data_IF_461342626500
#
_entry.id   IF_461342626500
#
_cell.length_a   1.000
_cell.length_b   1.000
_cell.length_c   1.000
_cell.angle_alpha   90.00
_cell.angle_beta   90.00
_cell.angle_gamma   90.00
#
_symmetry.space_group_name_H-M   'P 1'
#
loop_
_entity.id
_entity.type
_entity.pdbx_description
1 polymer ?
#
# COMPACT_ATOMS: atom_id res chain seq x y z
N UNK A 1 -6.44 -12.36 48.26
CA UNK A 1 -6.18 -11.05 47.80
C UNK A 1 -5.18 -10.48 46.93
N UNK A 2 -3.78 -11.26 47.76
CA UNK A 2 -3.14 -10.83 46.82
C UNK A 2 -2.39 -11.53 45.32
N UNK A 3 -3.18 -12.71 45.19
CA UNK A 3 -2.71 -13.57 44.66
C UNK A 3 -3.80 -12.95 42.95
N UNK A 4 -4.94 -12.36 43.57
CA UNK A 4 -5.62 -11.75 41.90
C UNK A 4 -5.31 -10.72 41.52
N UNK A 5 -4.42 -10.31 42.08
CA UNK A 5 -3.84 -8.71 41.29
C UNK A 5 -3.07 -8.99 40.70
N UNK A 6 -2.05 -9.99 40.88
CA UNK A 6 -0.85 -10.65 39.88
C UNK A 6 -1.62 -11.14 38.26
N UNK A 7 -2.74 -11.54 38.50
CA UNK A 7 -3.48 -11.84 37.07
C UNK A 7 -3.76 -11.33 36.24
N UNK A 8 -4.11 -9.82 37.09
CA UNK A 8 -4.57 -8.81 35.84
C UNK A 8 -3.78 -8.05 35.68
N UNK A 9 -2.14 -8.53 35.37
CA UNK A 9 -1.19 -7.86 35.08
C UNK A 9 -0.61 -8.39 33.73
N UNK A 10 -1.15 -9.34 33.47
CA UNK A 10 -0.94 -10.28 32.04
C UNK A 10 -1.58 -10.08 31.36
N UNK A 11 -2.48 -9.24 31.24
CA UNK A 11 -3.01 -8.53 30.07
C UNK A 11 -2.57 -7.72 29.18
N UNK A 12 -1.54 -8.09 29.05
CA UNK A 12 -0.98 -7.00 27.77
C UNK A 12 -1.49 -6.78 26.63
N UNK A 13 -2.15 -5.88 26.31
CA UNK A 13 -2.93 -5.21 25.26
C UNK A 13 -1.95 -5.35 24.34
N UNK A 14 -2.27 -6.66 23.19
CA UNK A 14 -1.62 -6.00 21.90
C UNK A 14 -2.10 -5.27 21.41
N UNK A 15 -1.50 -3.85 21.46
CA UNK A 15 -1.87 -2.74 20.54
C UNK A 15 -1.06 -3.48 18.99
N UNK A 16 -1.90 -3.95 18.13
CA UNK A 16 -1.86 -4.38 16.62
C UNK A 16 -1.44 -3.55 16.56
N UNK A 17 -0.09 -2.57 15.93
CA UNK A 17 0.24 -1.63 15.63
C UNK A 17 -0.27 -1.70 13.80
N UNK A 18 -1.32 -0.62 13.65
CA UNK A 18 -1.21 -0.52 12.02
C UNK A 18 -0.27 -0.62 11.15
N UNK A 19 -0.02 -1.28 10.35
CA UNK A 19 0.94 -1.32 9.66
C UNK A 19 0.78 -1.03 8.07
N UNK A 20 1.70 0.10 7.98
CA UNK A 20 1.45 0.23 6.39
C UNK A 20 2.34 -0.04 5.18
N UNK A 21 2.15 -0.01 3.62
CA UNK A 21 2.74 -0.58 2.87
C UNK A 21 2.89 0.17 2.11
N UNK A 22 4.09 0.85 0.73
CA UNK A 22 4.19 1.15 0.27
C UNK A 22 5.18 0.30 -1.07
N UNK A 23 4.07 0.66 -2.41
CA UNK A 23 5.28 -0.04 -3.73
C UNK A 23 4.63 0.88 -4.37
N UNK A 24 5.41 0.49 -6.19
CA UNK A 24 5.70 0.57 -7.42
C UNK A 24 6.21 0.11 -8.13
N UNK A 25 6.44 0.68 -9.39
CA UNK A 25 7.35 0.33 -10.57
C UNK A 25 8.21 1.44 -10.60
N UNK A 26 9.75 0.68 -10.81
CA UNK A 26 10.63 1.79 -11.41
C UNK A 26 11.05 1.67 -13.15
N UNK A 27 10.91 2.87 -13.71
CA UNK A 27 11.25 2.93 -15.41
C UNK A 27 11.83 3.68 -16.21
N UNK A 28 12.25 3.63 -16.85
CA UNK A 28 13.29 4.96 -17.55
C UNK A 28 11.97 5.70 -18.70
N UNK A 29 12.33 6.59 -19.19
CA UNK A 29 11.19 7.24 -20.10
C UNK A 29 10.81 7.18 -21.66
N UNK A 30 11.57 5.11 -21.76
CA UNK A 30 11.07 4.33 -22.22
C UNK A 30 9.73 3.83 -22.04
N UNK A 31 9.32 3.66 -20.87
CA UNK A 31 8.87 2.49 -20.21
C UNK A 31 9.27 1.37 -20.02
N UNK A 32 10.70 1.10 -20.05
CA UNK A 32 11.22 -0.04 -19.88
C UNK A 32 11.72 0.20 -18.09
N UNK A 33 11.44 -1.37 -17.94
CA UNK A 33 11.57 -1.55 -16.26
C UNK A 33 12.68 -1.38 -15.65
N UNK A 34 13.39 -0.55 -14.73
CA UNK A 34 14.65 -0.56 -14.34
C UNK A 34 15.12 -1.47 -13.11
N UNK A 35 15.52 -2.82 -13.93
CA UNK A 35 15.80 -4.16 -12.46
C UNK A 35 17.05 -3.84 -11.88
N UNK A 36 16.84 -4.01 -10.61
CA UNK A 36 18.04 -3.44 -9.82
C UNK A 36 18.09 -2.28 -9.49
N UNK A 37 17.25 -1.08 -9.48
CA UNK A 37 17.19 0.26 -9.28
C UNK A 37 16.96 -0.12 -7.46
N UNK A 38 17.61 1.22 -7.47
CA UNK A 38 18.22 1.52 -5.96
C UNK A 38 16.85 2.09 -5.25
N UNK A 39 15.41 1.68 -4.26
CA UNK A 39 14.35 2.75 -3.66
C UNK A 39 14.87 2.87 -2.25
N UNK A 40 14.74 3.91 -1.69
CA UNK A 40 15.07 3.99 -0.56
C UNK A 40 14.08 5.01 -0.24
N UNK A 41 13.73 4.14 1.35
CA UNK A 41 12.40 5.14 2.38
C UNK A 41 12.86 6.01 3.45
N UNK A 42 12.65 6.84 3.85
CA UNK A 42 12.94 7.46 4.61
C UNK A 42 11.77 7.96 5.85
N UNK A 43 11.40 7.83 7.08
CA UNK A 43 10.86 8.59 7.47
C UNK A 43 11.19 9.66 8.09
N UNK A 44 10.09 10.65 7.26
CA UNK A 44 10.54 12.18 7.99
C UNK A 44 10.88 12.99 9.26
N UNK A 45 9.94 12.12 10.50
CA UNK A 45 9.87 12.61 11.65
C UNK A 45 10.85 11.46 12.46
N UNK A 46 11.41 10.27 12.03
CA UNK A 46 12.79 9.35 12.85
C UNK A 46 13.34 9.30 11.58
N UNK A 47 14.18 10.18 10.88
CA UNK A 47 15.02 9.69 9.87
C UNK A 47 16.20 8.49 10.17
N UNK A 48 16.44 8.25 11.11
CA UNK A 48 17.22 6.91 12.17
C UNK A 48 16.48 5.47 10.74
N UNK A 49 14.77 5.68 10.98
CA UNK A 49 14.15 4.46 9.94
C UNK A 49 14.56 4.74 8.86
N UNK A 50 14.80 3.75 8.06
CA UNK A 50 15.30 3.86 6.56
C UNK A 50 15.21 2.26 6.33
N UNK A 51 14.39 2.07 5.39
CA UNK A 51 14.43 0.53 4.49
C UNK A 51 15.25 0.94 3.37
N UNK A 52 15.14 0.10 2.54
CA UNK A 52 16.18 -0.32 1.17
C UNK A 52 15.93 -1.44 0.46
N UNK A 53 15.57 -1.09 -0.93
CA UNK A 53 15.32 -2.28 -1.38
C UNK A 53 15.71 -2.18 -2.44
N UNK A 54 15.59 -3.49 -3.69
CA UNK A 54 16.17 -3.18 -4.83
C UNK A 54 15.01 -3.99 -5.53
N UNK A 55 14.40 -2.98 -6.79
CA UNK A 55 13.80 -3.36 -7.82
C UNK A 55 13.60 -4.70 -8.63
N UNK A 56 12.96 -5.60 -8.66
CA UNK A 56 12.82 -6.62 -9.10
C UNK A 56 13.11 -6.51 -10.93
N UNK A 57 12.90 -7.79 -11.30
CA UNK A 57 12.48 -7.20 -13.17
C UNK A 57 11.72 -7.15 -13.71
N UNK A 58 10.49 -6.82 -13.16
CA UNK A 58 9.68 -5.93 -13.57
C UNK A 58 9.99 -4.55 -13.55
N UNK A 59 10.28 -3.99 -12.49
CA UNK A 59 10.83 -2.91 -11.80
C UNK A 59 10.46 -2.70 -10.70
N UNK A 60 9.88 -3.81 -10.45
CA UNK A 60 8.73 -3.62 -9.14
C UNK A 60 9.52 -3.27 -7.77
N UNK A 61 9.01 -2.59 -6.65
CA UNK A 61 9.06 -2.43 -5.54
C UNK A 61 7.65 -2.45 -4.54
N UNK A 62 8.27 -3.27 -2.82
CA UNK A 62 7.23 -3.29 -2.36
C UNK A 62 8.09 -3.06 -0.65
N UNK A 63 7.67 -1.54 -0.03
CA UNK A 63 7.96 -1.90 1.11
C UNK A 63 6.73 -2.30 1.99
N UNK A 64 7.00 -3.03 3.29
CA UNK A 64 5.98 -3.50 3.98
C UNK A 64 6.33 -3.64 5.40
N UNK A 65 5.16 -3.56 6.61
CA UNK A 65 5.63 -3.52 8.35
C UNK A 65 6.11 -1.71 8.66
N UNK A 66 5.82 -1.07 7.66
CA UNK A 66 5.92 0.72 7.59
C UNK A 66 5.10 1.28 8.62
N UNK A 67 5.61 1.70 9.93
CA UNK A 67 4.83 2.78 11.28
C UNK A 67 3.99 3.74 10.16
N UNK A 68 2.88 4.11 10.45
CA UNK A 68 2.32 5.63 10.57
C UNK A 68 3.59 6.73 10.83
N UNK A 69 2.98 7.44 9.79
CA UNK A 69 4.25 8.54 9.53
C UNK A 69 4.25 9.13 7.75
N UNK A 70 4.97 10.28 7.89
CA UNK A 70 5.60 11.09 6.31
C UNK A 70 6.68 10.72 6.23
N UNK A 71 6.54 10.09 4.63
CA UNK A 71 7.96 9.41 3.86
C UNK A 71 8.25 10.29 2.96
N UNK A 72 9.96 10.11 2.78
CA UNK A 72 10.44 10.38 1.44
C UNK A 72 10.97 8.90 0.70
N UNK A 73 10.38 8.87 -0.39
CA UNK A 73 11.35 7.83 -0.95
C UNK A 73 12.45 8.55 -2.43
N UNK A 74 13.51 7.80 -2.28
CA UNK A 74 14.45 8.46 -3.20
C UNK A 74 14.47 7.00 -3.85
N UNK A 75 14.39 7.35 -5.01
CA UNK A 75 15.01 6.10 -6.18
C UNK A 75 16.67 6.42 -6.71
N UNK A 76 16.91 5.29 -7.20
CA UNK A 76 18.77 5.72 -8.03
C UNK A 76 18.89 4.48 -8.32
N UNK A 77 19.28 4.82 -9.75
CA UNK A 77 19.64 3.87 -10.75
C UNK A 77 21.00 4.14 -11.29
N UNK A 78 22.06 3.63 -11.88
CA UNK A 78 23.54 4.31 -12.22
C UNK A 78 23.32 4.83 -13.94
N UNK A 79 23.68 6.08 -13.79
CA UNK A 79 23.78 7.04 -14.91
C UNK A 79 22.56 7.39 -15.21
N UNK A 80 21.57 7.36 -14.30
CA UNK A 80 20.45 7.86 -14.42
C UNK A 80 19.98 9.25 -12.82
N UNK A 81 19.39 10.27 -13.40
CA UNK A 81 19.17 11.16 -12.07
C UNK A 81 17.89 10.58 -11.00
N UNK A 82 18.65 10.94 -9.79
CA UNK A 82 17.94 10.44 -8.70
C UNK A 82 16.62 10.95 -8.80
N UNK A 83 14.98 9.88 -8.65
CA UNK A 83 13.96 10.42 -8.68
C UNK A 83 13.58 11.09 -6.96
N UNK A 84 13.30 11.81 -6.33
CA UNK A 84 12.63 12.02 -4.70
C UNK A 84 11.55 12.43 -4.46
N UNK A 85 10.36 11.57 -4.22
CA UNK A 85 9.40 12.08 -3.82
C UNK A 85 9.02 12.17 -2.58
N UNK A 86 8.37 13.40 -1.84
CA UNK A 86 8.29 13.88 -0.92
C UNK A 86 6.69 13.61 -0.17
N UNK A 87 6.77 13.70 0.59
CA UNK A 87 5.35 13.55 1.90
C UNK A 87 4.19 12.60 1.39
N UNK A 88 4.94 11.71 1.50
CA UNK A 88 4.17 9.99 1.31
C UNK A 88 3.68 10.17 2.88
N UNK A 89 2.02 10.25 3.53
CA UNK A 89 1.75 10.25 4.33
C UNK A 89 1.30 8.86 4.34
N UNK A 90 1.68 7.96 5.86
CA UNK A 90 0.85 6.45 6.05
C UNK A 90 0.15 7.05 7.16
N UNK A 91 -1.18 6.54 7.17
CA UNK A 91 -1.92 7.02 8.29
C UNK A 91 -3.39 5.79 8.29
N UNK A 92 -3.75 5.93 9.63
CA UNK A 92 -4.88 4.85 9.32
C UNK A 92 -5.59 4.62 8.36
N UNK A 93 -6.15 5.75 7.89
CA UNK A 93 -7.35 6.05 6.55
C UNK A 93 -6.75 5.51 5.65
N UNK A 94 -5.42 5.61 5.14
CA UNK A 94 -4.79 5.70 4.10
C UNK A 94 -3.16 4.88 4.42
N UNK A 95 -3.04 3.45 4.72
CA UNK A 95 -2.07 2.56 5.06
C UNK A 95 -0.92 1.70 4.02
N UNK A 96 -1.91 2.31 2.56
CA UNK A 96 -1.84 0.85 1.56
C UNK A 96 -1.56 2.20 0.52
N UNK A 97 0.05 2.11 0.07
CA UNK A 97 0.32 3.60 -1.39
C UNK A 97 0.70 2.79 -2.53
N UNK A 98 -0.32 2.62 -3.45
CA UNK A 98 0.55 2.34 -4.90
C UNK A 98 0.64 3.27 -5.76
N UNK A 99 2.14 3.53 -5.42
CA UNK A 99 3.11 5.15 -6.41
C UNK A 99 2.46 4.98 -8.22
N UNK A 100 2.42 3.62 -8.49
CA UNK A 100 2.36 3.32 -10.04
C UNK A 100 3.89 3.49 -10.72
N UNK A 101 3.66 3.93 -12.11
CA UNK A 101 4.82 3.88 -12.89
C UNK A 101 5.93 5.19 -12.28
N UNK A 102 7.36 5.00 -11.99
CA UNK A 102 8.33 5.93 -11.51
C UNK A 102 9.04 6.61 -12.31
N UNK A 103 8.87 7.09 -13.16
CA UNK A 103 9.64 7.63 -14.27
C UNK A 103 11.38 8.25 -14.16
N UNK A 104 12.35 7.49 -14.14
CA UNK A 104 13.96 7.95 -13.87
C UNK A 104 14.22 8.08 -15.05
N UNK A 105 14.52 9.88 -15.45
CA UNK A 105 15.40 10.41 -16.37
C UNK A 105 17.06 10.05 -16.26
N UNK A 106 17.94 10.29 -17.35
CA UNK A 106 18.85 10.55 -17.78
C UNK A 106 19.57 11.35 -16.90
N UNK A 107 20.30 11.17 -16.44
CA UNK A 107 21.64 12.35 -15.67
C UNK A 107 21.71 13.70 -16.70
N UNK A 108 20.82 14.62 -17.22
CA UNK A 108 21.74 15.57 -17.74
C UNK A 108 23.09 16.38 -17.28
N UNK A 109 23.98 16.94 -17.73
CA UNK A 109 25.24 17.11 -17.68
C UNK A 109 25.32 18.11 -16.42
N UNK A 110 24.04 18.91 -16.10
CA UNK A 110 24.11 19.91 -15.42
C UNK A 110 22.48 20.14 -14.37
N UNK A 111 21.76 19.11 -13.85
CA UNK A 111 20.76 18.80 -13.56
C UNK A 111 20.26 18.85 -12.10
N UNK A 112 19.25 19.70 -11.46
CA UNK A 112 19.40 19.44 -10.37
C UNK A 112 18.34 18.34 -9.80
N UNK A 113 18.30 17.34 -8.64
CA UNK A 113 17.61 16.38 -8.60
C UNK A 113 15.91 17.25 -8.70
N UNK A 114 15.22 15.97 -9.54
CA UNK A 114 13.72 16.42 -9.54
C UNK A 114 12.70 16.19 -7.96
N UNK A 115 11.96 17.07 -7.61
CA UNK A 115 11.61 16.60 -6.20
C UNK A 115 10.15 16.65 -6.54
N UNK A 116 9.51 15.45 -6.68
CA UNK A 116 7.85 15.66 -7.02
C UNK A 116 6.90 15.56 -5.80
N UNK A 117 5.83 16.26 -5.66
CA UNK A 117 5.23 15.94 -4.83
C UNK A 117 4.03 15.34 -4.96
N UNK A 118 3.98 13.93 -4.36
CA UNK A 118 3.21 13.16 -4.50
C UNK A 118 1.75 13.57 -4.12
N UNK A 119 0.44 13.75 -5.16
CA UNK A 119 -0.66 13.92 -4.36
C UNK A 119 -1.43 12.94 -4.30
N UNK A 120 -2.07 12.92 -3.22
CA UNK A 120 -2.89 11.69 -2.55
C UNK A 120 -4.60 11.44 -3.68
N UNK A 121 -4.56 10.39 -3.54
CA UNK A 121 -6.32 9.94 -3.67
C UNK A 121 -6.61 9.03 -2.64
N UNK A 122 -7.45 8.99 -2.19
CA UNK A 122 -8.24 8.20 -1.07
C UNK A 122 -8.26 6.54 -1.50
N UNK A 123 -7.11 5.35 -0.65
CA UNK A 123 -7.35 4.11 -0.72
C UNK A 123 -9.26 4.10 -0.64
N UNK A 124 -9.79 3.79 0.29
CA UNK A 124 -10.99 4.33 0.73
C UNK A 124 -12.27 5.18 0.83
N UNK A 125 -13.29 5.60 -0.48
CA UNK A 125 -13.98 6.19 -0.39
C UNK A 125 -15.01 6.34 0.11
N UNK A 126 -16.21 6.33 1.71
CA UNK A 126 -17.31 6.61 1.67
C UNK A 126 -18.34 8.03 1.16
N UNK A 127 -19.11 7.71 0.51
CA UNK A 127 -19.73 9.04 0.33
C UNK A 127 -21.34 8.49 -0.31
N UNK A 128 -22.33 9.32 0.04
CA UNK A 128 -23.53 8.78 0.47
C UNK A 128 -24.20 7.36 0.76
N UNK A 129 -23.25 6.54 1.73
CA UNK A 129 -23.12 5.33 2.57
C UNK A 129 -22.75 4.28 1.60
N UNK A 130 -21.95 4.75 0.37
CA UNK A 130 -21.41 3.58 -0.45
C UNK A 130 -19.72 3.14 -0.27
N UNK A 131 -19.07 2.60 -0.19
CA UNK A 131 -17.53 2.16 0.05
C UNK A 131 -17.39 1.95 -0.65
N UNK A 132 -16.08 2.71 -1.36
CA UNK A 132 -15.63 2.80 -2.85
C UNK A 132 -13.71 2.19 -2.34
N UNK A 133 -13.35 1.30 -2.95
CA UNK A 133 -11.72 0.58 -2.93
C UNK A 133 -11.09 1.02 -4.09
N UNK A 134 -10.61 2.05 -4.16
CA UNK A 134 -9.08 2.15 -5.32
C UNK A 134 -8.45 1.24 -5.46
N UNK A 135 -8.39 -0.06 -6.16
CA UNK A 135 -8.11 -1.32 -6.01
C UNK A 135 -6.54 -0.41 -6.81
N UNK A 136 -6.17 0.44 -7.70
CA UNK A 136 -5.02 1.39 -8.63
C UNK A 136 -4.31 2.01 -7.88
N UNK A 137 -4.56 2.31 -6.25
CA UNK A 137 -4.30 2.72 -5.52
C UNK A 137 -3.65 1.95 -4.37
N UNK A 138 -3.77 0.69 -4.79
CA UNK A 138 -3.34 -0.31 -3.61
C UNK A 138 -1.90 -1.06 -4.10
N UNK A 139 -1.00 -1.24 -2.87
CA UNK A 139 0.19 -1.56 -3.59
C UNK A 139 -0.12 -3.40 -2.93
N UNK A 140 -1.03 -3.51 -2.10
CA UNK A 140 -1.28 -5.11 -1.69
C UNK A 140 -2.13 -5.35 -2.96
N UNK A 141 -2.57 -5.08 -3.97
CA UNK A 141 -3.64 -5.45 -5.06
C UNK A 141 -2.48 -6.28 -5.72
N UNK A 142 -1.00 -5.91 -6.10
CA UNK A 142 0.04 -6.27 -7.09
C UNK A 142 0.29 -8.10 -6.62
N UNK A 143 -0.58 -8.92 -7.44
CA UNK A 143 -0.63 -10.49 -7.42
C UNK A 143 -1.55 -11.17 -6.64
N UNK A 144 -2.61 -9.96 -5.92
CA UNK A 144 -3.67 -10.54 -4.53
C UNK A 144 -4.69 -10.95 -5.83
N UNK A 145 -5.69 -11.63 -5.42
CA UNK A 145 -7.21 -12.03 -6.40
C UNK A 145 -8.06 -11.12 -5.46
N UNK A 146 -9.56 -11.05 -6.46
CA UNK A 146 -10.51 -9.84 -6.16
C UNK A 146 -10.70 -10.14 -4.85
N UNK A 147 -11.13 -11.51 -4.24
CA UNK A 147 -11.54 -12.06 -2.78
C UNK A 147 -10.87 -11.58 -1.83
N UNK A 148 -9.35 -11.75 -1.90
CA UNK A 148 -8.50 -11.37 -0.93
C UNK A 148 -8.78 -9.67 -0.54
N UNK A 149 -8.81 -9.06 -1.82
CA UNK A 149 -8.88 -7.22 -1.89
C UNK A 149 -9.96 -6.88 -1.26
N UNK A 150 -11.08 -7.71 -1.35
CA UNK A 150 -12.76 -7.56 -0.82
C UNK A 150 -12.53 -7.47 0.53
N UNK A 151 -11.36 -8.22 1.40
CA UNK A 151 -11.40 -8.15 2.79
C UNK A 151 -10.52 -6.91 3.42
N UNK A 152 -10.21 -6.67 2.74
CA UNK A 152 -9.60 -4.97 2.77
C UNK A 152 -10.90 -3.93 2.98
N UNK A 153 -12.16 -4.09 2.45
CA UNK A 153 -13.18 -3.00 2.47
C UNK A 153 -13.46 -3.03 4.00
N UNK A 154 -13.97 -1.84 4.92
CA UNK A 154 -14.49 -2.54 6.13
C UNK A 154 -15.96 -2.61 5.58
N UNK A 155 -16.61 -3.08 6.87
CA UNK A 155 -17.35 -4.32 6.76
C UNK A 155 -17.70 -5.15 6.10
N UNK A 156 -16.80 -5.85 5.52
CA UNK A 156 -16.77 -7.19 4.59
C UNK A 156 -15.58 -8.00 5.55
N UNK A 157 -16.46 -9.32 5.28
CA UNK A 157 -15.51 -10.22 6.38
C UNK A 157 -15.71 -11.73 4.97
N UNK A 158 -14.93 -12.68 5.49
CA UNK A 158 -14.74 -14.40 5.02
C UNK A 158 -14.98 -14.91 6.40
N UNK A 159 -15.87 -15.58 6.03
CA UNK A 159 -16.81 -16.90 7.08
C UNK A 159 -15.76 -18.06 6.69
N UNK A 160 -16.22 -18.91 7.92
CA UNK A 160 -15.04 -20.15 8.32
C UNK A 160 -14.99 -21.38 6.93
N UNK A 161 -15.95 -20.72 6.20
CA UNK A 161 -16.13 -21.57 3.85
C UNK A 161 -15.32 -20.88 3.49
N UNK A 162 -14.47 -19.45 3.79
CA UNK A 162 -14.17 -18.56 2.52
C UNK A 162 -15.28 -17.93 1.98
N UNK A 163 -16.71 -17.78 1.93
CA UNK A 163 -17.64 -16.55 1.68
C UNK A 163 -17.62 -15.86 2.12
N UNK A 164 -17.97 -14.39 1.12
CA UNK A 164 -17.51 -13.11 1.55
C UNK A 164 -18.80 -13.17 2.20
N UNK A 165 -19.30 -11.84 3.13
CA UNK A 165 -20.22 -11.59 4.30
C UNK A 165 -20.08 -10.52 4.15
N UNK A 166 -21.05 -9.08 4.25
CA UNK A 166 -21.06 -7.83 4.42
C UNK A 166 -22.23 -7.49 5.38
N UNK A 167 -21.43 -6.66 6.97
CA UNK A 167 -22.20 -7.14 7.61
C UNK A 167 -22.81 -8.20 8.56
N UNK A 168 -22.47 -9.80 8.58
CA UNK A 168 -22.89 -11.09 7.83
C UNK A 168 -24.03 -11.19 7.33
N UNK A 169 -24.08 -10.12 6.03
CA UNK A 169 -25.26 -10.84 5.16
C UNK A 169 -24.49 -11.08 4.01
N UNK A 170 -25.25 -11.92 2.83
CA UNK A 170 -24.53 -12.33 1.67
C UNK A 170 -24.79 -11.14 0.66
N UNK A 171 -23.60 -10.66 -0.04
CA UNK A 171 -24.05 -9.69 -1.11
C UNK A 171 -24.63 -9.98 -2.43
N UNK A 172 -25.11 -9.00 -2.85
CA UNK A 172 -25.40 -9.33 -4.05
C UNK A 172 -24.19 -9.37 -4.97
N UNK A 173 -23.57 -9.61 -5.88
CA UNK A 173 -22.26 -9.59 -6.59
C UNK A 173 -23.03 -8.62 -8.19
N UNK A 174 -22.53 -7.56 -8.42
CA UNK A 174 -22.79 -7.24 -9.70
C UNK A 174 -21.51 -6.82 -10.27
N UNK A 175 -20.73 -7.27 -11.94
CA UNK A 175 -20.13 -6.51 -12.92
C UNK A 175 -20.50 -6.00 -13.83
N UNK A 176 -19.52 -4.85 -14.03
CA UNK A 176 -20.01 -3.50 -14.71
C UNK A 176 -22.08 -3.25 -14.96
N UNK A 177 -22.45 -3.26 -13.70
CA UNK A 177 -23.91 -3.35 -12.99
C UNK A 177 -24.88 -4.23 -13.37
N UNK A 178 -24.23 -5.56 -14.30
CA UNK A 178 -25.10 -6.65 -14.77
C UNK A 178 -25.01 -7.86 -13.16
N UNK A 179 -26.02 -8.46 -12.60
CA UNK A 179 -25.78 -9.26 -11.30
C UNK A 179 -25.58 -10.80 -12.46
N UNK A 180 -24.43 -11.10 -11.28
CA UNK A 180 -23.68 -12.21 -11.78
C UNK A 180 -24.49 -13.47 -10.60
N UNK A 181 -24.40 -14.83 -11.05
CA UNK A 181 -24.39 -15.71 -10.23
C UNK A 181 -23.52 -16.30 -9.48
N UNK A 182 -22.45 -15.38 -9.68
CA UNK A 182 -21.17 -15.75 -8.64
C UNK A 182 -20.96 -16.06 -7.69
N UNK A 183 -20.39 -17.11 -6.43
CA UNK A 183 -19.73 -16.27 -5.44
C UNK A 183 -18.56 -15.41 -5.34
N UNK A 184 -18.20 -15.02 -4.28
CA UNK A 184 -17.24 -14.36 -4.52
C UNK A 184 -15.68 -15.13 -4.39
N UNK A 185 -15.98 -16.10 -4.35
CA UNK A 185 -14.47 -17.29 -4.47
C UNK A 185 -14.53 -17.47 -6.02
N UNK A 186 -15.36 -17.18 -6.74
CA UNK A 186 -15.14 -17.46 -8.03
C UNK A 186 -14.53 -16.06 -8.83
N UNK A 187 -14.43 -14.85 -8.25
CA UNK A 187 -13.71 -13.63 -8.57
C UNK A 187 -12.33 -13.53 -8.14
#
# INVERSE_FOLDING_TARGET
>A
MRAFLLFFLFITLNAAAQEGTIGGTVVDEANKPLEGATVQLVMMENPAFQKTVSADGAGSFLFSALPMGYYRLTVSFAGLQSLTLDSINLRPERYDFLLGELVVKPKAAAGLNEIVIYSEKPLIQSKDGNITLNVSESAASQGSNASDLLTQVPLVSKDADGKVTVRGKEPRILIDDKPVEMNAQQL
#
